data_IF_330897994482
#
_entry.id   IF_330897994482
#
_cell.length_a   1.000
_cell.length_b   1.000
_cell.length_c   1.000
_cell.angle_alpha   90.00
_cell.angle_beta   90.00
_cell.angle_gamma   90.00
#
_symmetry.space_group_name_H-M   'P 1'
#
loop_
_entity.id
_entity.type
_entity.pdbx_description
1 polymer ?
#
# COMPACT_ATOMS: atom_id res chain seq x y z
N UNK A 1 -25.00 -25.22 7.89
CA UNK A 1 -24.44 -25.24 9.21
C UNK A 1 -22.84 -24.65 8.64
N UNK A 2 -23.08 -23.57 8.31
CA UNK A 2 -21.30 -23.00 7.20
C UNK A 2 -20.37 -23.38 8.70
N UNK A 3 -19.18 -23.79 7.75
CA UNK A 3 -18.08 -24.18 9.11
C UNK A 3 -17.90 -22.23 9.06
N UNK A 4 -17.51 -21.78 10.22
CA UNK A 4 -16.69 -20.74 10.17
C UNK A 4 -15.60 -20.64 10.31
N UNK A 5 -15.02 -20.52 8.81
CA UNK A 5 -13.30 -20.41 9.52
C UNK A 5 -12.50 -19.71 10.14
N UNK A 6 -12.19 -20.64 10.27
CA UNK A 6 -11.16 -19.75 11.60
C UNK A 6 -9.51 -18.24 10.83
N UNK A 7 -10.30 -17.13 11.17
CA UNK A 7 -9.06 -16.27 10.10
C UNK A 7 -8.43 -16.02 11.42
N UNK A 8 -6.78 -16.41 10.81
CA UNK A 8 -6.11 -16.20 10.82
C UNK A 8 -5.28 -14.25 10.74
N UNK A 9 -4.36 -14.09 11.96
CA UNK A 9 -3.99 -12.74 11.83
C UNK A 9 -3.56 -12.23 10.51
N UNK A 10 -2.29 -13.53 10.02
CA UNK A 10 -1.95 -13.20 8.74
C UNK A 10 -3.03 -12.95 7.76
N UNK A 11 -3.98 -13.48 7.28
CA UNK A 11 -4.94 -13.46 6.56
C UNK A 11 -5.49 -12.35 6.38
N UNK A 12 -5.82 -11.38 7.52
CA UNK A 12 -6.29 -9.67 7.96
C UNK A 12 -5.43 -8.97 7.38
N UNK A 13 -4.04 -9.21 7.78
CA UNK A 13 -3.12 -8.47 6.90
C UNK A 13 -2.98 -8.44 5.58
N UNK A 14 -2.94 -9.80 4.58
CA UNK A 14 -2.98 -10.01 3.86
C UNK A 14 -4.55 -8.92 3.00
N UNK A 15 -5.36 -9.67 3.75
CA UNK A 15 -6.56 -8.47 3.42
C UNK A 15 -6.48 -7.91 3.07
N UNK A 16 -6.15 -6.69 4.48
CA UNK A 16 -5.96 -4.95 4.05
C UNK A 16 -4.98 -4.16 3.31
N UNK A 17 -3.53 -5.72 2.66
CA UNK A 17 -3.09 -4.82 1.46
C UNK A 17 -4.14 -4.94 0.62
N UNK A 18 -4.16 -6.23 0.35
CA UNK A 18 -5.22 -6.11 -1.02
C UNK A 18 -6.78 -5.15 -1.36
N UNK A 19 -7.19 -4.59 0.07
CA UNK A 19 -8.00 -3.71 0.37
C UNK A 19 -7.44 -2.46 -0.73
N UNK A 20 -5.80 -2.19 0.23
CA UNK A 20 -5.40 -0.70 -0.39
C UNK A 20 -4.90 -0.62 -1.85
N UNK A 21 -4.27 -1.88 -2.38
CA UNK A 21 -4.26 -2.38 -3.97
C UNK A 21 -4.96 -2.13 -4.93
N UNK A 22 -6.50 -2.30 -4.14
CA UNK A 22 -8.14 -2.36 -5.15
C UNK A 22 -8.31 -0.77 -4.99
N UNK A 23 -7.97 0.30 -4.07
CA UNK A 23 -8.45 1.38 -3.59
C UNK A 23 -7.55 2.05 -4.78
N UNK A 24 -6.00 1.85 -4.90
CA UNK A 24 -5.01 2.57 -5.49
C UNK A 24 -5.08 2.18 -7.06
N UNK A 25 -5.86 0.87 -7.53
CA UNK A 25 -6.04 0.98 -8.41
C UNK A 25 -7.59 1.51 -9.40
N UNK A 26 -8.12 1.83 -8.49
CA UNK A 26 -9.58 2.78 -8.61
C UNK A 26 -9.00 3.97 -8.74
N UNK A 27 -8.10 4.76 -8.38
CA UNK A 27 -7.55 5.97 -8.33
C UNK A 27 -7.19 6.24 -9.72
N UNK A 28 -6.13 5.27 -9.70
CA UNK A 28 -5.89 5.01 -11.38
C UNK A 28 -6.50 4.79 -12.27
N UNK A 29 -7.52 4.10 -12.39
CA UNK A 29 -8.71 4.21 -13.31
C UNK A 29 -9.50 5.53 -13.63
N UNK A 30 -9.76 6.23 -12.36
CA UNK A 30 -10.54 7.26 -12.33
C UNK A 30 -9.30 8.14 -13.01
N UNK A 31 -8.27 8.63 -12.93
CA UNK A 31 -7.09 9.90 -13.35
C UNK A 31 -7.35 9.47 -14.96
N UNK A 32 -7.47 8.32 -15.24
CA UNK A 32 -7.32 7.96 -17.12
C UNK A 32 -8.71 7.98 -17.78
N UNK A 33 -9.92 7.70 -16.73
CA UNK A 33 -11.16 8.63 -17.34
C UNK A 33 -11.17 9.76 -17.72
N UNK A 34 -10.65 10.57 -16.41
CA UNK A 34 -10.35 12.10 -16.57
C UNK A 34 -9.70 12.75 -18.06
N UNK A 35 -8.76 11.96 -18.12
CA UNK A 35 -7.56 12.14 -19.31
C UNK A 35 -8.51 11.91 -20.40
N UNK A 36 -9.00 10.93 -20.28
CA UNK A 36 -9.77 10.36 -21.62
C UNK A 36 -10.93 11.19 -21.93
N UNK A 37 -11.50 11.73 -21.53
CA UNK A 37 -12.82 12.48 -21.28
C UNK A 37 -12.56 14.23 -21.59
N UNK A 38 -10.61 14.76 -21.72
CA UNK A 38 -10.35 15.78 -22.40
C UNK A 38 -11.16 17.35 -21.93
N UNK A 39 -11.84 17.39 -21.06
CA UNK A 39 -12.18 18.67 -20.21
C UNK A 39 -11.13 19.63 -19.71
N UNK A 40 -10.76 20.39 -20.66
CA UNK A 40 -9.29 21.11 -20.30
C UNK A 40 -9.51 21.56 -18.89
N UNK A 41 -10.87 22.02 -18.57
CA UNK A 41 -10.78 22.96 -16.88
C UNK A 41 -10.39 21.62 -15.86
N UNK A 42 -9.98 20.60 -16.00
CA UNK A 42 -9.53 19.97 -14.95
C UNK A 42 -8.31 19.62 -14.28
N UNK A 43 -7.02 20.72 -15.42
CA UNK A 43 -6.03 20.13 -14.68
C UNK A 43 -5.63 20.13 -13.28
N UNK A 44 -5.55 20.78 -12.33
CA UNK A 44 -5.53 20.84 -11.01
C UNK A 44 -6.33 19.79 -10.27
N UNK A 45 -7.23 19.57 -10.68
CA UNK A 45 -7.42 18.53 -10.35
C UNK A 45 -7.38 16.91 -10.89
N UNK A 46 -7.17 16.67 -11.46
CA UNK A 46 -5.68 16.26 -11.88
C UNK A 46 -4.58 15.45 -11.47
N UNK A 47 -4.15 16.60 -11.24
CA UNK A 47 -2.75 16.94 -10.37
C UNK A 47 -2.68 16.85 -8.68
N UNK A 48 -4.02 16.71 -8.70
CA UNK A 48 -4.52 16.27 -6.94
C UNK A 48 -4.62 14.89 -6.96
N UNK A 49 -5.46 14.36 -7.74
CA UNK A 49 -5.71 12.93 -7.93
C UNK A 49 -4.26 12.29 -7.93
N UNK A 50 -3.41 12.25 -8.92
CA UNK A 50 -1.83 12.36 -9.19
C UNK A 50 -1.25 11.81 -7.66
N UNK A 51 -1.18 13.35 -7.21
CA UNK A 51 -0.58 13.51 -5.38
C UNK A 51 -1.31 12.35 -4.58
N UNK A 52 -2.92 12.50 -4.81
CA UNK A 52 -3.32 11.28 -4.11
C UNK A 52 -3.08 9.65 -4.48
N UNK A 53 -3.05 9.52 -5.73
CA UNK A 53 -1.91 7.74 -5.73
C UNK A 53 -0.85 7.83 -5.48
N UNK A 54 0.13 8.72 -5.33
CA UNK A 54 1.44 8.61 -5.33
C UNK A 54 1.71 8.50 -3.81
N UNK A 55 0.43 9.49 -2.84
CA UNK A 55 0.58 9.12 -1.12
C UNK A 55 0.00 7.98 -0.88
N UNK A 56 -0.77 7.31 -1.49
CA UNK A 56 -1.36 6.19 -1.60
C UNK A 56 -0.32 4.93 -2.04
N UNK A 57 0.41 5.18 -2.87
CA UNK A 57 1.44 3.88 -3.19
C UNK A 57 2.70 3.98 -1.75
N UNK A 58 3.17 4.87 -1.78
CA UNK A 58 3.64 5.11 -0.25
C UNK A 58 3.42 4.51 1.03
N UNK A 59 2.44 4.74 1.17
CA UNK A 59 1.68 4.17 2.70
C UNK A 59 1.20 2.57 2.28
N UNK A 60 0.50 1.82 0.97
CA UNK A 60 0.50 1.11 1.49
C UNK A 60 2.26 0.21 1.31
N UNK A 61 3.65 0.88 0.24
CA UNK A 61 4.63 0.15 0.75
C UNK A 61 5.27 0.01 2.12
N UNK A 62 4.89 1.62 2.61
CA UNK A 62 5.14 1.17 4.31
C UNK A 62 4.53 -0.11 5.24
N UNK A 63 2.86 -0.33 4.94
CA UNK A 63 2.28 -1.72 5.31
C UNK A 63 2.58 -2.51 4.49
N UNK A 64 2.99 -2.44 3.59
CA UNK A 64 3.93 -4.15 2.42
C UNK A 64 4.73 -4.80 3.45
N UNK A 65 5.92 -3.49 3.66
CA UNK A 65 7.11 -3.98 4.40
C UNK A 65 7.16 -4.37 5.26
N UNK A 66 5.90 -4.11 6.29
CA UNK A 66 5.87 -4.15 8.06
C UNK A 66 5.27 -5.26 8.18
N UNK A 67 4.56 -6.01 7.26
CA UNK A 67 3.83 -7.00 6.94
C UNK A 67 4.56 -8.31 6.62
N UNK A 68 5.16 -7.84 5.34
CA UNK A 68 5.79 -9.20 4.59
C UNK A 68 7.43 -9.13 4.63
N UNK A 69 8.19 -7.81 4.49
CA UNK A 69 9.24 -7.49 4.44
C UNK A 69 10.04 -8.53 5.59
N UNK A 70 9.75 -8.37 6.62
CA UNK A 70 10.05 -8.38 8.20
C UNK A 70 10.01 -10.15 8.71
N UNK A 71 8.40 -10.41 8.02
CA UNK A 71 8.36 -11.75 8.21
C UNK A 71 9.03 -12.76 7.26
N UNK A 72 9.53 -12.23 6.26
CA UNK A 72 10.48 -12.91 4.73
C UNK A 72 11.91 -12.78 5.67
N UNK A 73 12.32 -11.52 6.48
CA UNK A 73 13.45 -11.27 6.96
C UNK A 73 13.84 -12.58 8.18
N UNK A 74 12.49 -12.57 9.42
CA UNK A 74 12.51 -13.55 10.01
C UNK A 74 12.45 -14.66 9.89
N UNK A 75 12.09 -15.08 8.62
CA UNK A 75 12.56 -16.66 8.20
C UNK A 75 13.94 -17.45 7.68
N UNK A 76 14.75 -16.02 6.90
CA UNK A 76 16.04 -16.26 7.06
C UNK A 76 17.00 -16.25 8.18
N UNK A 77 16.58 -15.49 8.94
CA UNK A 77 17.57 -15.68 10.22
C UNK A 77 18.13 -14.82 10.94
N UNK A 78 17.61 -13.18 10.19
CA UNK A 78 18.04 -12.15 10.43
C UNK A 78 17.96 -11.10 11.58
N UNK A 79 18.64 -10.79 12.30
CA UNK A 79 18.75 -10.17 13.70
C UNK A 79 17.59 -9.50 13.91
N UNK A 80 16.91 -9.34 15.12
CA UNK A 80 16.03 -8.10 15.39
C UNK A 80 16.79 -6.89 15.50
N UNK A 81 18.03 -6.56 15.72
CA UNK A 81 18.56 -5.75 15.37
C UNK A 81 18.57 -5.02 13.90
N UNK A 82 18.52 -6.10 13.19
CA UNK A 82 18.73 -5.60 12.15
C UNK A 82 17.33 -4.89 11.17
N UNK A 83 16.18 -6.25 11.65
CA UNK A 83 14.97 -6.14 11.59
C UNK A 83 14.57 -4.21 11.89
N UNK A 84 14.92 -3.62 12.95
CA UNK A 84 14.21 -2.69 13.10
C UNK A 84 15.32 -1.63 12.68
N UNK A 85 16.70 -2.07 11.91
CA UNK A 85 17.29 -0.58 10.97
C UNK A 85 16.08 -0.39 9.67
N UNK A 86 15.83 -1.53 9.05
CA UNK A 86 15.02 -1.88 8.30
C UNK A 86 14.04 -0.74 8.11
N UNK A 87 12.87 -1.02 9.33
CA UNK A 87 11.82 -0.18 9.83
C UNK A 87 12.60 1.10 9.97
N UNK A 88 13.16 1.64 10.80
CA UNK A 88 13.41 2.64 10.52
C UNK A 88 13.92 3.41 8.97
N UNK A 89 15.00 2.32 7.89
CA UNK A 89 15.27 3.18 6.86
C UNK A 89 14.01 3.56 6.04
N UNK A 90 12.48 2.46 6.46
CA UNK A 90 11.76 2.28 5.33
C UNK A 90 10.46 3.96 6.03
N UNK A 91 10.54 3.69 7.22
CA UNK A 91 9.95 4.29 7.59
C UNK A 91 10.44 6.44 7.65
N UNK A 92 11.72 5.77 6.94
CA UNK A 92 12.19 7.69 6.58
C UNK A 92 12.28 7.48 4.95
N UNK A 93 11.90 6.44 4.43
CA UNK A 93 11.71 6.53 2.83
C UNK A 93 10.18 6.31 2.42
N UNK A 94 9.56 6.67 3.36
CA UNK A 94 7.84 6.57 2.98
C UNK A 94 7.47 7.17 3.77
N UNK A 95 8.02 8.22 4.58
CA UNK A 95 7.17 9.16 5.53
C UNK A 95 7.63 10.37 5.61
N UNK A 96 8.77 11.07 4.71
CA UNK A 96 9.21 11.89 4.07
C UNK A 96 8.60 12.28 2.63
#
# INVERSE_FOLDING_TARGET
>A
MKKTAEVTPRDLAREALLHRLNRIQGQIEGIKRSIETSKQDNCLTNLGQVKAVHSAVKHFAEAYVETYALSCARKEGVSTKFENNIRTIIASAYLM
#
